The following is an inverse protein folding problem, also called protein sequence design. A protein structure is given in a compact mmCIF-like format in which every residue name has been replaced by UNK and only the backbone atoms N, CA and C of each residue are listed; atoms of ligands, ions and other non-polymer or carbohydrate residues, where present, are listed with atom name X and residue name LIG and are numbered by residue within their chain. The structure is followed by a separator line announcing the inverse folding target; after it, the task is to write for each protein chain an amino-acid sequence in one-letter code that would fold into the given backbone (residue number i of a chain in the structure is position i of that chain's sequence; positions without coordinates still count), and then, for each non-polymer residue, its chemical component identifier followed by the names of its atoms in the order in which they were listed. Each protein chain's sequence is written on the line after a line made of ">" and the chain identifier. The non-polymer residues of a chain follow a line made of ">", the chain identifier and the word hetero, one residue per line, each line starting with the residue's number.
data_IF_866249437665
#
_entry.id   IF_866249437665
#
_cell.length_a   1.000
_cell.length_b   1.000
_cell.length_c   1.000
_cell.angle_alpha   90.00
_cell.angle_beta   90.00
_cell.angle_gamma   90.00
#
_symmetry.space_group_name_H-M   'P 1'
#
loop_
_entity.id
_entity.type
_entity.pdbx_description
1 polymer ?
#
# COMPACT_ATOMS: atom_id res chain seq x y z
N UNK A 1 10.36 17.21 -12.46
CA UNK A 1 10.30 16.08 -12.52
C UNK A 1 8.92 15.84 -12.34
N UNK A 2 8.45 15.52 -13.16
CA UNK A 2 6.63 14.79 -12.97
C UNK A 2 6.73 13.46 -12.51
N UNK A 3 6.38 13.31 -11.51
CA UNK A 3 6.14 11.96 -9.92
C UNK A 3 4.65 11.59 -10.63
N UNK A 4 4.54 10.24 -10.78
CA UNK A 4 3.38 9.48 -11.26
C UNK A 4 2.99 9.10 -9.77
N UNK A 5 1.79 8.97 -9.33
CA UNK A 5 1.23 7.92 -8.24
C UNK A 5 0.00 7.19 -9.11
N UNK A 6 -0.28 5.62 -8.51
CA UNK A 6 -1.35 4.45 -8.79
C UNK A 6 -1.60 4.44 -7.90
N UNK A 7 -3.03 4.41 -7.68
CA UNK A 7 -4.12 3.77 -6.66
C UNK A 7 -4.52 1.99 -7.09
N UNK A 8 -3.61 1.79 -6.23
CA UNK A 8 -3.35 -0.43 -6.70
C UNK A 8 -4.65 -0.93 -5.68
N UNK A 9 -5.01 -2.07 -6.37
CA UNK A 9 -6.28 -2.75 -5.56
C UNK A 9 -5.74 -3.75 -5.85
N UNK A 10 -5.79 -5.00 -4.64
CA UNK A 10 -5.32 -6.61 -4.79
C UNK A 10 -6.22 -6.94 -3.97
N UNK A 11 -6.62 -8.08 -4.82
CA UNK A 11 -7.44 -9.37 -3.53
C UNK A 11 -7.53 -11.18 -4.29
N UNK A 12 -6.05 -11.03 -5.10
CA UNK A 12 -5.37 -12.43 -5.68
C UNK A 12 -4.48 -12.54 -4.62
N UNK A 13 -4.23 -14.23 -4.91
CA UNK A 13 -3.40 -14.65 -4.05
C UNK A 13 -2.55 -14.35 -4.53
N UNK A 14 -1.20 -13.88 -3.78
CA UNK A 14 0.38 -14.01 -4.63
C UNK A 14 0.90 -14.96 -4.54
N UNK A 15 1.77 -15.07 -5.35
CA UNK A 15 2.13 -16.43 -5.82
C UNK A 15 3.56 -16.31 -5.71
N UNK A 16 4.12 -16.67 -4.80
CA UNK A 16 5.87 -16.76 -4.09
C UNK A 16 6.52 -18.03 -4.99
N UNK A 17 7.02 -17.88 -6.15
CA UNK A 17 8.31 -18.91 -7.08
C UNK A 17 7.43 -20.07 -6.97
N UNK A 18 6.08 -20.28 -7.49
CA UNK A 18 5.38 -21.54 -7.49
C UNK A 18 5.32 -22.25 -6.44
N UNK A 19 5.82 -22.11 -5.58
CA UNK A 19 5.95 -23.18 -4.04
C UNK A 19 4.72 -22.89 -3.29
N UNK A 20 4.09 -21.52 -2.61
CA UNK A 20 3.56 -21.07 -2.16
C UNK A 20 2.09 -19.67 -2.52
N UNK A 21 0.95 -19.96 -1.93
CA UNK A 21 0.10 -18.72 -2.38
C UNK A 21 -0.14 -18.55 -0.90
N UNK A 22 -0.14 -16.81 -1.21
CA UNK A 22 -0.17 -16.23 -0.08
C UNK A 22 -1.40 -15.47 0.11
N UNK A 23 -2.63 -15.44 0.71
CA UNK A 23 -3.46 -15.06 0.45
C UNK A 23 -3.84 -13.58 1.25
N UNK A 24 -4.23 -12.26 0.34
CA UNK A 24 -4.30 -10.65 0.60
C UNK A 24 -5.22 -10.28 -0.26
N UNK A 25 -5.61 -9.24 0.75
CA UNK A 25 -6.63 -7.82 0.10
C UNK A 25 -5.59 -6.67 0.30
N UNK A 26 -5.68 -5.58 -0.40
CA UNK A 26 -4.75 -4.55 -0.91
C UNK A 26 -5.60 -3.64 -1.09
N UNK A 27 -5.96 -2.03 -0.68
CA UNK A 27 -6.18 -0.73 -1.11
C UNK A 27 -4.98 0.11 -0.76
N UNK A 28 -3.47 0.56 -1.83
CA UNK A 28 -2.79 1.57 -1.43
C UNK A 28 -2.64 2.64 -2.84
N UNK A 29 -2.40 3.67 -2.36
CA UNK A 29 -1.89 4.71 -2.99
C UNK A 29 -0.10 4.52 -3.42
N UNK A 30 0.83 4.48 -3.96
CA UNK A 30 2.02 4.50 -4.55
C UNK A 30 2.65 5.18 -6.10
N UNK A 31 3.77 5.98 -5.26
CA UNK A 31 4.55 6.63 -5.63
C UNK A 31 5.37 5.24 -7.16
N UNK A 32 5.26 5.59 -8.94
CA UNK A 32 5.67 4.11 -9.28
C UNK A 32 5.99 4.92 -10.76
N UNK A 33 6.84 4.38 -11.59
CA UNK A 33 6.95 4.66 -13.06
C UNK A 33 6.58 3.43 -13.80
N UNK A 34 6.11 3.90 -15.30
CA UNK A 34 6.01 2.73 -15.96
C UNK A 34 7.47 2.20 -16.54
N UNK A 35 7.66 0.41 -16.78
CA UNK A 35 9.09 0.16 -16.99
C UNK A 35 8.47 -1.29 -17.64
N UNK A 36 9.41 -1.37 -19.12
CA UNK A 36 8.73 -2.30 -20.27
C UNK A 36 7.58 -2.34 -20.28
N UNK A 37 7.05 -1.05 -20.64
CA UNK A 37 5.53 -0.43 -21.18
C UNK A 37 4.62 -1.03 -20.10
N UNK A 38 4.79 -1.46 -18.70
CA UNK A 38 3.86 -1.70 -18.10
C UNK A 38 3.65 -0.46 -16.86
N UNK A 39 2.54 0.21 -16.76
CA UNK A 39 2.13 0.91 -15.96
C UNK A 39 2.68 0.57 -14.29
N UNK A 40 3.17 1.64 -13.96
CA UNK A 40 3.66 0.97 -12.16
C UNK A 40 4.24 -0.06 -11.84
N UNK A 41 5.00 -0.06 -12.60
CA UNK A 41 6.02 -1.69 -12.52
C UNK A 41 7.43 -0.89 -12.03
N UNK A 42 8.26 0.13 -11.80
CA UNK A 42 8.99 0.28 -10.65
C UNK A 42 8.32 1.12 -9.67
N UNK A 43 8.61 0.94 -8.56
CA UNK A 43 8.51 1.69 -7.28
C UNK A 43 9.71 2.14 -7.20
N UNK A 44 9.91 4.00 -7.08
CA UNK A 44 10.56 4.14 -6.52
C UNK A 44 11.21 4.67 -4.75
N UNK A 45 11.83 5.14 -4.76
CA UNK A 45 12.37 4.96 -2.99
C UNK A 45 12.43 6.88 -2.59
N UNK A 46 12.54 7.18 -3.44
CA UNK A 46 12.07 9.09 -3.30
C UNK A 46 11.04 9.97 -3.96
N UNK A 47 10.49 10.71 -3.58
CA UNK A 47 9.32 11.73 -3.43
C UNK A 47 9.63 12.83 -3.25
N UNK A 48 9.22 13.70 -3.92
CA UNK A 48 9.02 14.99 -3.97
C UNK A 48 7.60 15.24 -3.91
N UNK A 49 6.27 14.62 -3.84
CA UNK A 49 5.41 15.14 -3.98
C UNK A 49 4.41 15.04 -2.40
N UNK A 50 4.24 16.80 -2.00
CA UNK A 50 4.05 16.56 -1.00
C UNK A 50 1.99 16.42 -0.85
N UNK A 51 1.38 15.54 -0.25
CA UNK A 51 -0.04 15.07 -0.30
C UNK A 51 -0.53 16.31 0.73
N UNK A 52 -1.78 16.63 0.94
CA UNK A 52 -2.21 17.77 2.27
C UNK A 52 -3.02 16.57 3.08
N UNK A 53 -3.55 16.02 2.42
CA UNK A 53 -4.56 14.52 2.88
C UNK A 53 -4.78 13.61 2.03
N UNK A 54 -5.09 12.31 2.69
CA UNK A 54 -5.28 11.26 1.85
C UNK A 54 -6.28 10.76 2.63
N UNK A 55 -7.17 9.88 1.92
CA UNK A 55 -8.34 9.13 2.17
C UNK A 55 -8.38 7.50 1.70
N UNK A 56 -8.14 6.88 2.53
CA UNK A 56 -8.61 5.40 2.30
C UNK A 56 -9.20 4.28 2.51
N UNK A 57 -10.17 4.28 1.82
CA UNK A 57 -11.32 3.26 2.32
C UNK A 57 -11.37 2.07 1.51
N UNK A 58 -11.37 0.58 2.22
CA UNK A 58 -12.13 -0.44 1.23
C UNK A 58 -12.94 -1.49 1.65
N UNK A 59 -13.08 -2.70 1.01
CA UNK A 59 -13.89 -3.63 1.66
C UNK A 59 -13.11 -4.84 1.57
N UNK A 60 -12.84 -5.23 3.42
CA UNK A 60 -12.04 -6.17 3.22
C UNK A 60 -12.78 -7.54 3.76
N UNK A 61 -12.39 -8.68 3.50
CA UNK A 61 -13.04 -10.46 3.92
C UNK A 61 -12.31 -10.55 5.24
N UNK A 62 -11.41 -9.86 5.64
CA UNK A 62 -10.77 -10.39 7.08
C UNK A 62 -10.96 -9.17 7.93
N UNK A 63 -10.38 -9.67 9.21
CA UNK A 63 -10.60 -8.28 10.04
C UNK A 63 -8.79 -7.96 10.46
N UNK A 64 -7.87 -9.07 9.70
CA UNK A 64 -6.89 -8.53 9.84
C UNK A 64 -6.27 -7.73 9.04
N UNK A 65 -6.19 -6.18 9.02
CA UNK A 65 -5.85 -5.67 8.18
C UNK A 65 -4.44 -4.35 8.84
N UNK A 66 -3.55 -4.60 8.33
CA UNK A 66 -2.41 -3.67 9.03
C UNK A 66 -2.57 -2.21 7.64
N UNK A 67 -2.56 -1.32 8.55
CA UNK A 67 -2.56 -0.08 8.03
C UNK A 67 -0.85 0.73 7.47
N UNK A 68 -0.60 1.45 6.81
CA UNK A 68 0.96 1.83 6.88
C UNK A 68 1.08 3.29 5.76
N UNK A 69 1.55 4.17 6.00
CA UNK A 69 2.33 5.55 5.81
C UNK A 69 3.59 5.42 5.64
N UNK A 70 4.16 5.83 4.64
CA UNK A 70 5.70 5.58 4.18
C UNK A 70 6.02 7.18 3.47
N UNK A 71 7.00 7.29 3.99
CA UNK A 71 7.64 9.34 3.47
C UNK A 71 8.52 8.70 2.70
N UNK A 72 9.06 9.69 2.32
CA UNK A 72 10.24 9.33 1.11
C UNK A 72 11.35 9.04 1.75
N UNK A 73 12.13 8.07 1.01
CA UNK A 73 13.56 7.45 1.44
C UNK A 73 12.79 6.29 2.78
N UNK A 74 11.55 5.67 2.22
CA UNK A 74 11.41 5.06 3.50
C UNK A 74 11.57 5.34 4.90
N UNK A 75 11.07 6.38 5.05
CA UNK A 75 10.38 6.79 6.62
C UNK A 75 9.64 6.97 6.96
N UNK A 76 9.09 5.88 7.72
CA UNK A 76 7.96 5.68 8.40
C UNK A 76 7.23 7.45 9.17
N UNK A 77 6.46 7.24 8.53
CA UNK A 77 5.10 8.74 8.77
C UNK A 77 4.95 8.70 9.82
N UNK A 78 4.83 9.96 10.66
CA UNK A 78 4.38 10.03 11.67
C UNK A 78 3.16 9.41 12.38
N UNK A 79 3.49 8.74 13.52
CA UNK A 79 1.98 8.11 13.86
C UNK A 79 0.62 9.60 14.12
N UNK A 80 0.96 10.62 14.39
CA UNK A 80 -0.14 11.91 14.42
C UNK A 80 0.10 12.48 13.04
N UNK A 81 -0.10 11.57 12.02
CA UNK A 81 -0.25 11.91 10.72
C UNK A 81 -1.32 11.37 10.35
N UNK A 82 -1.87 10.20 10.35
CA UNK A 82 -2.49 9.30 10.06
C UNK A 82 -3.21 8.64 11.63
N UNK A 83 -4.48 7.93 11.07
CA UNK A 83 -4.97 7.31 11.67
C UNK A 83 -5.86 6.04 11.43
N UNK A 84 -6.69 4.93 11.68
CA UNK A 84 -7.33 3.85 11.48
C UNK A 84 -8.38 3.84 12.30
N UNK A 85 -9.25 3.44 11.75
CA UNK A 85 -10.99 2.93 12.38
C UNK A 85 -10.58 1.52 12.93
N UNK A 86 -9.69 0.55 12.54
CA UNK A 86 -9.68 -0.61 13.27
C UNK A 86 -10.15 -1.31 12.16
N UNK A 87 -11.41 -1.05 11.25
CA UNK A 87 -11.72 -1.49 10.18
C UNK A 87 -11.58 -1.67 8.33
N UNK A 88 -11.88 -0.42 8.12
CA UNK A 88 -12.06 -0.35 6.72
C UNK A 88 -11.15 1.18 5.71
N UNK A 89 -11.14 1.98 7.18
CA UNK A 89 -10.75 3.63 6.59
C UNK A 89 -9.53 3.76 7.21
N UNK A 90 -8.90 4.18 6.76
CA UNK A 90 -7.26 4.80 6.78
C UNK A 90 -7.67 6.61 6.49
N UNK A 91 -7.53 7.36 7.23
CA UNK A 91 -7.35 8.84 7.25
C UNK A 91 -5.53 9.30 7.22
N UNK A 92 -5.33 10.15 6.86
CA UNK A 92 -3.74 11.26 6.66
C UNK A 92 -3.89 12.31 6.70
N UNK A 93 -3.33 13.09 7.20
CA UNK A 93 -3.18 14.59 7.37
C UNK A 93 -1.64 15.08 7.58
N UNK A 94 -1.01 15.77 6.68
CA UNK A 94 0.17 16.00 6.58
C UNK A 94 0.64 17.55 7.36
N UNK A 95 0.95 17.29 8.58
CA UNK A 95 1.31 18.31 9.81
C UNK A 95 2.66 18.90 9.25
N UNK A 96 3.51 18.34 8.98
CA UNK A 96 5.11 18.67 8.86
C UNK A 96 5.43 18.91 7.47
N UNK A 97 4.22 18.96 6.14
CA UNK A 97 4.79 19.26 4.72
C UNK A 97 5.89 18.66 3.86
N UNK A 98 5.65 17.06 4.46
CA UNK A 98 6.38 15.68 4.13
C UNK A 98 6.22 14.87 2.94
N UNK A 99 6.97 14.33 1.88
CA UNK A 99 6.84 14.02 0.46
C UNK A 99 6.08 12.09 1.23
N UNK A 100 5.26 11.83 0.34
CA UNK A 100 5.04 10.74 0.86
C UNK A 100 4.78 9.66 -0.22
N UNK A 101 5.74 8.12 -0.09
CA UNK A 101 5.95 7.66 -0.97
C UNK A 101 5.21 6.17 -1.29
N UNK A 102 4.33 5.83 -0.41
CA UNK A 102 3.41 5.07 0.01
C UNK A 102 2.16 4.53 1.50
N UNK A 103 1.14 5.12 1.22
CA UNK A 103 0.20 4.64 1.89
C UNK A 103 -1.16 3.40 1.77
N UNK A 104 -1.44 2.86 2.48
CA UNK A 104 -2.51 2.00 2.55
C UNK A 104 -3.25 1.32 3.37
N UNK A 105 -4.17 0.19 2.86
CA UNK A 105 -4.12 -1.05 4.19
C UNK A 105 -4.05 -2.11 3.13
N UNK A 106 -3.10 -2.86 4.21
CA UNK A 106 -2.88 -4.45 3.93
C UNK A 106 -3.36 -5.27 4.44
N UNK A 107 -4.62 -6.25 3.95
CA UNK A 107 -5.33 -7.35 4.52
C UNK A 107 -4.85 -8.89 4.55
N UNK A 108 -4.83 -9.32 5.76
CA UNK A 108 -4.41 -10.75 5.12
C UNK A 108 -5.07 -11.92 5.46
N UNK A 109 -5.62 -12.57 4.31
CA UNK A 109 -6.46 -13.92 4.19
C UNK A 109 -5.84 -15.09 4.82
N UNK A 110 -5.31 -15.42 5.66
CA UNK A 110 -4.98 -16.53 6.15
C UNK A 110 -5.29 -17.87 6.06
N UNK A 111 -6.47 -17.66 5.79
CA UNK A 111 -7.36 -19.46 5.32
C UNK A 111 -7.07 -19.28 4.18
N UNK A 112 -6.50 -18.91 2.84
CA UNK A 112 -6.38 -18.83 1.91
C UNK A 112 -4.53 -19.07 1.30
N UNK A 113 -4.09 -19.01 2.21
CA UNK A 113 -3.00 -19.34 2.09
C UNK A 113 -2.32 -20.78 1.77
N UNK A 114 -1.45 -21.71 0.81
CA UNK A 114 -1.30 -22.78 0.50
C UNK A 114 -0.02 -23.01 -0.08
N UNK A 115 0.57 -24.43 0.77
CA UNK A 115 1.72 -24.66 -0.15
C UNK A 115 1.23 -25.31 -1.31
N UNK A 116 2.04 -25.32 -2.14
CA UNK A 116 2.19 -25.65 -3.64
C UNK A 116 3.07 -27.02 -3.98
N UNK A 117 4.07 -27.51 -2.69
CA UNK A 117 5.10 -28.58 -2.62
C UNK A 117 4.54 -29.78 -2.29
N UNK A 118 3.30 -30.24 -2.60
CA UNK A 118 2.19 -31.06 -2.11
C UNK A 118 1.33 -31.65 -3.56
#
# INVERSE_FOLDING_TARGET
>A
MDESYSFGVSGHRLNFYQTYLFGVQACFLARCEPLDGKPCRNYLLKSDTIFRSVKIEGTFRTRHIYPFAVDNEIRLTDRKEWDFDGESLMLYQNLNNRSLLSIGLYGRLYRRDKSLNT
#
